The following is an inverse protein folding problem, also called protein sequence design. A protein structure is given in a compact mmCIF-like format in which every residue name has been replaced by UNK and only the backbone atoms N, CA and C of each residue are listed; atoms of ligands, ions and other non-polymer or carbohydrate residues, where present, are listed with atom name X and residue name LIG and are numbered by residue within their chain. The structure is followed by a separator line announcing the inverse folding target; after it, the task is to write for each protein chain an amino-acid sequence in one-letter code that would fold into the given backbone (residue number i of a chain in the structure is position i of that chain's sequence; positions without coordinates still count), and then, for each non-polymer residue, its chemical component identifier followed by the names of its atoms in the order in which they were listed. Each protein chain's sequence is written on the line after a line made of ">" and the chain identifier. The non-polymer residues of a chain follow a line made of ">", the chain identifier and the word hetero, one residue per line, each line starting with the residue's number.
data_IF_876141593111
#
_entry.id   IF_876141593111
#
_cell.length_a   1.000
_cell.length_b   1.000
_cell.length_c   1.000
_cell.angle_alpha   90.00
_cell.angle_beta   90.00
_cell.angle_gamma   90.00
#
_symmetry.space_group_name_H-M   'P 1'
#
loop_
_entity.id
_entity.type
_entity.pdbx_description
1 polymer ?
#
# COMPACT_ATOMS: atom_id res chain seq x y z
N UNK A 1 10.42 -6.90 -26.06
CA UNK A 1 9.64 -5.93 -24.98
C UNK A 1 9.55 -6.37 -23.97
N UNK A 2 9.89 -5.63 -22.65
CA UNK A 2 10.31 -5.33 -21.62
C UNK A 2 8.65 -5.12 -21.15
N UNK A 3 8.33 -6.07 -20.44
CA UNK A 3 6.95 -6.59 -19.65
C UNK A 3 7.10 -5.57 -18.66
N UNK A 4 7.99 -4.82 -17.83
CA UNK A 4 8.60 -4.89 -16.48
C UNK A 4 9.17 -3.05 -16.43
N UNK A 5 9.05 -2.47 -18.10
CA UNK A 5 9.35 -1.26 -18.35
C UNK A 5 8.46 -0.66 -17.89
N UNK A 6 8.46 0.14 -16.55
CA UNK A 6 7.67 1.64 -16.02
C UNK A 6 7.98 3.01 -16.45
N UNK A 7 8.81 3.23 -17.44
CA UNK A 7 8.99 4.71 -18.25
C UNK A 7 8.00 5.31 -18.58
N UNK A 8 7.64 6.63 -18.09
CA UNK A 8 6.24 7.07 -18.55
C UNK A 8 5.54 7.05 -17.54
N UNK A 9 5.36 5.57 -16.66
CA UNK A 9 3.97 5.57 -15.69
C UNK A 9 4.33 6.51 -14.38
N UNK A 10 3.37 6.93 -13.93
CA UNK A 10 3.17 7.35 -12.30
C UNK A 10 2.42 6.83 -11.90
N UNK A 11 3.22 6.37 -10.57
CA UNK A 11 2.39 5.88 -9.11
C UNK A 11 2.65 7.12 -8.32
N UNK A 12 1.16 6.66 -7.52
CA UNK A 12 0.88 7.27 -5.95
C UNK A 12 0.80 6.26 -4.84
N UNK A 13 1.70 6.55 -3.76
CA UNK A 13 2.26 5.99 -3.02
C UNK A 13 1.77 6.66 -1.54
N UNK A 14 0.91 6.06 -0.77
CA UNK A 14 0.49 6.40 0.67
C UNK A 14 1.27 5.84 1.19
N UNK A 15 1.56 6.65 2.52
CA UNK A 15 2.45 6.16 3.28
C UNK A 15 4.29 5.63 2.86
N UNK A 16 4.43 5.99 1.50
CA UNK A 16 5.34 6.09 0.69
C UNK A 16 6.80 6.85 1.25
N UNK A 17 6.78 7.31 2.61
CA UNK A 17 8.12 7.32 3.43
C UNK A 17 8.57 7.04 4.02
N UNK A 18 8.02 5.69 4.21
CA UNK A 18 8.65 4.35 5.54
C UNK A 18 8.29 3.19 4.94
N UNK A 19 9.11 2.21 5.66
CA UNK A 19 8.76 0.40 5.48
C UNK A 19 8.06 0.53 4.36
N UNK A 20 6.96 -0.45 4.35
CA UNK A 20 6.62 -1.12 2.87
C UNK A 20 6.44 0.30 1.85
N UNK A 21 5.84 0.50 2.26
CA UNK A 21 5.63 2.21 0.91
C UNK A 21 7.00 2.48 0.63
N UNK A 22 7.91 2.62 1.27
CA UNK A 22 9.12 2.96 0.73
C UNK A 22 10.04 2.22 -0.07
N UNK A 23 9.60 0.71 0.32
CA UNK A 23 10.31 -0.58 -0.53
C UNK A 23 9.80 -0.53 -2.17
N UNK A 24 8.46 -0.13 -1.71
CA UNK A 24 7.22 0.11 -3.27
C UNK A 24 7.90 1.18 -3.90
N UNK A 25 7.71 2.13 -3.10
CA UNK A 25 8.43 3.64 -4.46
C UNK A 25 9.87 3.77 -4.80
N UNK A 26 10.67 2.85 -3.97
CA UNK A 26 12.11 2.38 -4.61
C UNK A 26 12.55 1.48 -5.56
N UNK A 27 11.29 0.65 -5.38
CA UNK A 27 11.36 -0.39 -6.71
C UNK A 27 10.55 0.03 -7.89
N UNK A 28 9.67 0.99 -7.95
CA UNK A 28 9.33 1.46 -8.72
C UNK A 28 10.13 2.55 -10.16
N UNK A 29 10.38 3.32 -9.00
CA UNK A 29 11.14 4.36 -9.22
C UNK A 29 12.27 3.61 -9.91
N UNK A 30 12.94 2.80 -9.51
CA UNK A 30 14.39 1.97 -9.95
C UNK A 30 14.21 1.17 -11.37
N UNK A 31 12.60 0.90 -11.68
CA UNK A 31 12.52 0.60 -13.36
C UNK A 31 11.94 1.67 -13.99
N UNK A 32 11.74 2.95 -13.49
CA UNK A 32 11.99 4.28 -14.50
C UNK A 32 10.22 4.52 -14.11
N UNK A 33 9.57 4.28 -13.33
CA UNK A 33 8.40 4.99 -12.70
C UNK A 33 8.39 6.02 -11.94
N UNK A 34 7.62 7.34 -12.28
CA UNK A 34 7.85 8.41 -11.14
C UNK A 34 6.73 8.31 -10.52
N UNK A 35 7.18 8.78 -9.60
CA UNK A 35 6.52 8.47 -7.52
C UNK A 35 5.90 9.71 -7.17
N UNK A 36 5.14 9.69 -6.75
CA UNK A 36 4.34 10.71 -5.71
C UNK A 36 4.44 10.00 -4.43
N UNK A 37 5.34 10.45 -3.86
CA UNK A 37 5.14 9.80 -1.99
C UNK A 37 4.39 10.83 -1.32
N UNK A 38 2.90 10.39 -0.62
CA UNK A 38 2.10 11.06 -0.13
C UNK A 38 2.14 10.52 1.54
N UNK A 39 2.49 11.75 2.22
CA UNK A 39 2.75 11.11 4.26
C UNK A 39 2.62 12.48 4.86
N UNK A 40 1.99 12.47 5.71
CA UNK A 40 1.80 13.50 6.98
C UNK A 40 3.09 14.41 7.20
N UNK A 41 4.21 13.86 7.73
CA UNK A 41 5.28 14.09 8.06
C UNK A 41 6.29 14.52 6.94
N UNK A 42 6.49 16.25 6.57
CA UNK A 42 7.20 16.47 5.43
C UNK A 42 8.61 16.39 5.35
N UNK A 43 9.29 16.19 6.81
CA UNK A 43 11.09 15.89 6.57
C UNK A 43 10.92 14.53 6.30
N UNK A 44 10.16 13.59 6.80
CA UNK A 44 10.10 12.01 6.70
C UNK A 44 10.22 11.71 4.90
N UNK A 45 9.14 12.71 4.17
CA UNK A 45 9.09 12.71 2.89
C UNK A 45 9.69 13.03 2.13
N UNK A 46 10.71 14.51 2.31
CA UNK A 46 11.88 14.37 1.85
C UNK A 46 13.28 13.85 2.48
N UNK A 47 13.21 12.95 3.30
CA UNK A 47 14.20 12.06 3.71
C UNK A 47 14.18 10.83 2.27
N UNK A 48 12.66 10.47 2.08
CA UNK A 48 12.76 9.32 1.31
C UNK A 48 13.05 9.97 -0.14
N UNK A 49 11.98 11.37 -0.99
CA UNK A 49 12.75 11.49 -2.24
C UNK A 49 14.55 11.37 -2.59
N UNK A 50 14.68 11.92 -1.05
CA UNK A 50 16.27 11.99 -1.57
C UNK A 50 17.15 10.65 -1.53
N UNK A 51 16.58 9.49 -0.98
CA UNK A 51 17.32 8.64 -0.89
C UNK A 51 17.10 7.99 -2.67
N UNK A 52 16.15 8.57 -3.15
CA UNK A 52 15.87 7.49 -4.23
C UNK A 52 16.36 8.79 -5.57
N UNK A 53 17.19 9.81 -4.91
CA UNK A 53 17.91 10.95 -6.20
C UNK A 53 18.42 10.34 -7.42
N UNK A 54 18.99 9.08 -7.46
CA UNK A 54 19.77 8.08 -7.95
C UNK A 54 19.05 7.52 -9.02
N UNK A 55 17.78 7.62 -9.01
CA UNK A 55 17.36 6.40 -9.21
C UNK A 55 16.30 6.69 -10.79
N UNK A 56 16.07 5.67 -11.56
CA UNK A 56 15.69 6.20 -13.02
C UNK A 56 14.16 7.41 -13.14
N UNK A 57 13.50 7.05 -11.63
CA UNK A 57 12.14 7.97 -12.21
C UNK A 57 12.16 8.51 -11.18
N UNK A 58 11.35 9.69 -11.77
CA UNK A 58 11.28 11.13 -10.79
C UNK A 58 10.40 11.06 -9.42
N UNK A 59 10.62 11.73 -9.02
CA UNK A 59 10.07 11.62 -7.51
C UNK A 59 9.63 12.81 -6.74
N UNK A 60 8.40 12.72 -6.14
CA UNK A 60 7.84 14.02 -6.24
C UNK A 60 7.23 13.46 -4.87
N UNK A 61 6.83 14.63 -3.95
CA UNK A 61 6.02 14.52 -2.24
C UNK A 61 4.90 15.13 -1.84
N UNK A 62 4.11 15.06 -1.07
CA UNK A 62 3.03 15.55 -0.81
C UNK A 62 3.00 15.28 0.59
N UNK A 63 2.39 16.40 1.77
CA UNK A 63 2.06 16.43 2.90
C UNK A 63 0.46 15.89 2.51
N UNK A 64 -0.36 14.66 2.78
CA UNK A 64 -1.30 14.25 2.67
C UNK A 64 -2.13 13.39 3.84
N UNK A 65 -2.86 13.69 4.64
CA UNK A 65 -3.67 12.85 5.41
C UNK A 65 -4.82 12.53 5.19
N UNK A 66 -4.87 11.25 4.71
CA UNK A 66 -5.64 10.20 4.31
C UNK A 66 -6.70 9.90 4.68
N UNK A 67 -7.18 10.69 6.08
CA UNK A 67 -8.18 10.54 6.76
C UNK A 67 -9.05 11.26 6.23
N UNK A 68 -8.53 12.47 5.46
CA UNK A 68 -9.53 14.37 5.06
C UNK A 68 -9.59 13.91 3.51
N UNK A 69 -10.66 13.60 3.04
CA UNK A 69 -10.73 13.61 1.21
C UNK A 69 -10.00 14.92 0.53
N UNK A 70 -10.59 16.02 1.30
CA UNK A 70 -9.72 17.19 1.09
C UNK A 70 -8.04 17.66 0.51
N UNK A 71 -7.89 16.64 1.82
CA UNK A 71 -6.01 16.50 1.60
C UNK A 71 -6.09 15.79 0.73
N UNK A 72 -6.49 14.67 0.69
CA UNK A 72 -6.34 13.58 -0.81
C UNK A 72 -6.53 14.27 -2.20
N UNK A 73 -7.25 14.65 -2.21
CA UNK A 73 -7.87 15.78 -3.76
C UNK A 73 -7.15 16.70 -3.75
N UNK A 74 -6.71 17.45 -2.74
CA UNK A 74 -5.28 18.20 -3.07
C UNK A 74 -4.08 18.12 -3.64
N UNK A 75 -3.66 16.65 -2.96
CA UNK A 75 -2.23 16.10 -3.25
C UNK A 75 -2.60 14.94 -4.60
N UNK A 76 -3.71 14.49 -5.14
CA UNK A 76 -3.95 14.03 -6.02
C UNK A 76 -4.27 15.31 -7.09
N UNK A 77 -4.54 16.55 -7.58
CA UNK A 77 -4.36 17.30 -8.35
C UNK A 77 -2.86 17.88 -8.38
N UNK A 78 -2.36 18.10 -7.32
CA UNK A 78 -0.67 18.25 -7.40
C UNK A 78 -0.41 17.69 -7.74
N UNK A 79 -0.24 16.47 -7.80
CA UNK A 79 0.48 15.25 -8.55
C UNK A 79 0.03 15.17 -10.32
N UNK A 80 -1.13 15.43 -9.87
CA UNK A 80 -1.60 15.50 -11.75
C UNK A 80 -1.07 17.16 -12.59
N UNK A 81 -1.32 17.86 -11.53
CA UNK A 81 -0.21 18.97 -12.26
C UNK A 81 1.43 19.02 -12.06
N UNK A 82 1.80 17.92 -11.57
CA UNK A 82 3.54 17.37 -11.54
C UNK A 82 3.78 16.66 -13.05
N UNK A 83 3.26 15.74 -12.85
CA UNK A 83 3.19 14.29 -14.22
C UNK A 83 2.37 14.67 -15.05
N UNK A 84 1.21 15.11 -14.90
CA UNK A 84 0.18 15.04 -15.86
C UNK A 84 -0.98 13.46 -16.12
N UNK A 85 -0.47 12.82 -15.33
CA UNK A 85 -0.87 11.17 -15.20
C UNK A 85 -1.36 10.72 -13.81
N UNK A 86 -2.04 9.89 -13.60
CA UNK A 86 -1.39 8.76 -12.23
C UNK A 86 -2.11 7.40 -13.16
N UNK A 87 -1.22 6.04 -13.40
CA UNK A 87 -1.29 5.37 -13.78
C UNK A 87 -1.73 4.07 -12.34
N UNK A 88 -0.72 4.21 -11.59
CA UNK A 88 -0.86 3.45 -10.18
C UNK A 88 -1.25 4.31 -8.77
N UNK A 89 -2.17 3.65 -7.80
CA UNK A 89 -2.35 4.20 -7.11
C UNK A 89 -2.11 2.99 -5.69
N UNK A 90 -1.29 3.08 -5.22
CA UNK A 90 -1.04 2.40 -3.94
C UNK A 90 -1.07 2.67 -2.48
N UNK A 91 -2.19 2.33 -2.31
CA UNK A 91 -3.01 2.69 -0.69
C UNK A 91 -2.22 1.39 0.04
N UNK A 92 -1.19 2.47 0.30
CA UNK A 92 -0.34 1.60 1.84
C UNK A 92 -0.09 2.41 3.22
N UNK A 93 -0.70 3.77 3.27
CA UNK A 93 -0.91 4.31 4.70
C UNK A 93 -1.65 3.35 5.13
N UNK A 94 -1.17 3.41 6.49
CA UNK A 94 -1.98 3.08 8.01
C UNK A 94 -1.25 2.56 9.12
N UNK A 95 -2.58 2.73 10.35
CA UNK A 95 -1.79 2.50 11.24
C UNK A 95 -1.81 1.11 11.90
N UNK A 96 -0.97 0.75 13.01
CA UNK A 96 -1.15 -0.74 13.59
C UNK A 96 -2.01 -0.22 15.04
N UNK A 97 -2.53 -1.81 14.97
CA UNK A 97 -3.33 -1.99 16.16
C UNK A 97 -2.87 -1.80 17.63
N UNK A 98 -2.04 -0.55 17.86
CA UNK A 98 -1.13 -0.32 19.33
C UNK A 98 -2.10 0.12 20.30
N UNK A 99 -1.96 -0.97 21.27
CA UNK A 99 -2.32 -1.57 22.27
C UNK A 99 -3.07 -2.94 22.53
N UNK A 100 -2.40 -3.20 23.97
CA UNK A 100 -2.71 -4.81 24.13
C UNK A 100 -4.29 -4.77 24.60
N UNK A 101 -5.43 -3.91 24.99
CA UNK A 101 -7.02 -3.77 25.63
C UNK A 101 -7.65 -5.19 24.72
N UNK A 102 -8.05 -5.88 25.42
CA UNK A 102 -9.08 -6.62 25.15
C UNK A 102 -10.49 -6.25 24.24
N UNK A 103 -10.95 -6.80 23.99
CA UNK A 103 -12.22 -6.52 22.34
C UNK A 103 -13.26 -5.68 23.55
N UNK A 104 -13.19 -6.20 24.93
CA UNK A 104 -14.45 -5.73 25.92
C UNK A 104 -14.37 -4.53 26.15
N UNK A 105 -12.89 -3.76 26.32
CA UNK A 105 -12.40 -2.62 27.11
C UNK A 105 -11.60 -1.57 25.68
N UNK A 106 -12.15 -2.31 24.65
CA UNK A 106 -11.75 -1.33 23.23
C UNK A 106 -12.80 -0.20 23.32
N UNK A 107 -11.93 1.46 22.75
CA UNK A 107 -13.09 2.43 22.53
C UNK A 107 -13.51 2.48 21.38
N UNK A 108 -14.87 3.21 21.09
CA UNK A 108 -15.11 3.45 20.08
C UNK A 108 -14.26 4.18 19.13
N UNK A 109 -13.60 5.38 20.03
CA UNK A 109 -12.28 6.04 19.52
C UNK A 109 -11.54 5.38 18.89
N UNK A 110 -10.75 4.50 19.59
CA UNK A 110 -9.75 3.51 18.75
C UNK A 110 -10.05 2.98 17.90
N UNK A 111 -11.35 2.22 17.85
CA UNK A 111 -11.87 1.87 16.72
C UNK A 111 -12.20 2.51 15.34
N UNK A 112 -12.61 4.01 15.67
CA UNK A 112 -13.23 4.94 14.25
C UNK A 112 -12.01 5.28 14.25
N UNK A 113 -10.82 5.50 14.66
CA UNK A 113 -9.19 5.83 14.45
C UNK A 113 -8.63 5.08 13.29
N UNK A 114 -8.65 3.48 13.73
CA UNK A 114 -8.06 2.49 13.07
C UNK A 114 -9.30 2.54 11.79
N UNK A 115 -10.49 2.47 11.72
CA UNK A 115 -11.18 2.74 10.13
C UNK A 115 -11.02 3.52 9.38
N UNK A 116 -10.86 4.95 9.88
CA UNK A 116 -10.36 6.01 8.90
C UNK A 116 -9.10 6.30 8.58
N UNK A 117 -8.24 5.76 9.21
CA UNK A 117 -6.81 5.36 8.52
C UNK A 117 -6.97 4.32 7.40
N UNK A 118 -7.32 3.09 7.84
CA UNK A 118 -6.61 1.95 7.32
C UNK A 118 -7.85 1.43 6.48
N UNK A 119 -9.15 2.32 6.49
CA UNK A 119 -9.98 1.62 5.39
C UNK A 119 -10.75 2.98 4.54
N UNK A 120 -11.03 3.91 5.17
CA UNK A 120 -11.67 5.08 4.35
C UNK A 120 -10.46 5.73 3.95
N UNK A 121 -9.18 6.24 4.54
CA UNK A 121 -8.03 6.59 3.75
C UNK A 121 -8.05 5.49 2.65
N UNK A 122 -7.80 4.57 2.01
CA UNK A 122 -7.44 3.77 1.11
C UNK A 122 -8.99 3.81 0.11
N UNK A 123 -10.07 4.22 0.30
CA UNK A 123 -10.78 4.70 -0.10
C UNK A 123 -10.81 5.94 -0.93
N UNK A 124 -10.40 7.07 0.08
CA UNK A 124 -10.06 8.37 -0.71
C UNK A 124 -9.15 8.02 -1.75
N UNK A 125 -8.26 7.84 -1.12
CA UNK A 125 -6.74 7.27 -2.48
C UNK A 125 -7.75 6.73 -3.63
N UNK A 126 -8.11 5.66 -3.68
CA UNK A 126 -8.59 4.60 -4.96
C UNK A 126 -9.74 5.40 -5.48
N UNK A 127 -10.54 6.59 -4.72
CA UNK A 127 -11.48 7.07 -5.76
C UNK A 127 -10.97 8.50 -6.63
N UNK A 128 -10.25 9.25 -5.98
CA UNK A 128 -9.21 10.05 -6.25
C UNK A 128 -8.64 9.32 -7.19
N UNK A 129 -8.00 8.28 -7.81
CA UNK A 129 -7.24 7.33 -8.37
C UNK A 129 -7.83 6.88 -9.71
N UNK A 130 -8.61 5.95 -9.22
CA UNK A 130 -9.93 5.32 -10.42
C UNK A 130 -11.01 6.33 -11.04
N UNK A 131 -11.55 7.51 -10.74
CA UNK A 131 -11.95 8.49 -11.32
C UNK A 131 -11.34 8.85 -12.21
N UNK A 132 -9.34 9.58 -12.31
CA UNK A 132 -8.98 9.68 -12.92
C UNK A 132 -8.16 8.45 -14.23
N UNK A 133 -7.97 7.54 -13.70
CA UNK A 133 -7.82 6.43 -14.65
C UNK A 133 -9.21 6.03 -15.56
N UNK A 134 -10.37 6.49 -14.90
CA UNK A 134 -11.43 5.69 -15.91
C UNK A 134 -12.20 7.24 -16.93
N UNK A 135 -11.37 8.31 -16.47
CA UNK A 135 -11.52 9.44 -17.24
C UNK A 135 -10.85 9.14 -18.69
N UNK A 136 -9.32 9.11 -18.07
CA UNK A 136 -8.63 8.55 -19.07
C UNK A 136 -9.01 7.03 -20.25
N UNK A 137 -9.74 6.43 -19.76
CA UNK A 137 -9.86 5.01 -20.22
C UNK A 137 -11.10 5.55 -21.11
N UNK A 138 -11.87 6.05 -20.93
CA UNK A 138 -13.16 7.39 -21.84
C UNK A 138 -12.26 7.72 -23.43
N UNK A 139 -10.99 8.38 -23.43
CA UNK A 139 -10.18 9.13 -24.15
C UNK A 139 -9.51 7.93 -24.90
N UNK A 140 -9.61 6.59 -24.67
CA UNK A 140 -8.36 5.81 -25.10
C UNK A 140 -7.24 5.19 -24.48
N UNK A 141 -6.65 5.82 -23.18
CA UNK A 141 -6.05 5.37 -22.66
C UNK A 141 -6.12 4.37 -21.40
N UNK A 142 -6.75 3.38 -21.64
CA UNK A 142 -7.37 2.10 -21.01
C UNK A 142 -5.88 1.49 -19.93
N UNK A 143 -5.55 2.66 -18.60
CA UNK A 143 -4.68 1.79 -17.80
C UNK A 143 -4.75 2.19 -16.59
N UNK A 144 -5.11 1.28 -15.81
CA UNK A 144 -5.00 1.65 -14.03
C UNK A 144 -4.71 0.44 -13.53
N UNK A 145 -4.10 0.75 -12.16
CA UNK A 145 -3.29 -0.22 -11.03
C UNK A 145 -4.00 0.06 -9.97
N UNK A 146 -4.83 -0.22 -8.99
CA UNK A 146 -4.99 0.31 -7.51
C UNK A 146 -4.48 -1.01 -6.88
N UNK A 147 -3.43 -1.00 -5.71
CA UNK A 147 -3.00 -1.95 -5.20
C UNK A 147 -3.10 -1.45 -3.75
N UNK A 148 -3.62 -2.12 -2.71
CA UNK A 148 -3.75 -2.04 -1.46
C UNK A 148 -2.71 -3.00 -0.41
N UNK A 149 -2.02 -2.06 0.55
CA UNK A 149 -1.22 -2.96 1.27
C UNK A 149 -2.56 -3.30 2.90
N UNK A 150 -2.88 -5.00 2.36
CA UNK A 150 -3.40 -5.59 3.58
C UNK A 150 -3.21 -5.99 4.70
N UNK A 151 -3.03 -7.09 5.11
CA UNK A 151 -1.89 -7.94 6.03
C UNK A 151 -2.68 -9.29 5.77
N UNK A 152 -1.79 -10.50 6.87
CA UNK A 152 -2.27 -11.52 7.19
C UNK A 152 -3.52 -11.67 8.51
N UNK A 153 -3.34 -10.64 8.86
CA UNK A 153 -4.52 -10.15 10.17
C UNK A 153 -6.39 -10.55 9.39
N UNK A 154 -5.68 -10.35 7.90
CA UNK A 154 -7.39 -9.94 7.27
C UNK A 154 -7.68 -11.11 7.11
N UNK A 155 -7.36 -12.49 7.23
CA UNK A 155 -7.54 -14.01 7.22
C UNK A 155 -7.04 -14.98 7.87
N UNK A 156 -6.08 -14.29 9.28
CA UNK A 156 -5.94 -14.95 10.88
C UNK A 156 -6.60 -14.11 11.41
N UNK A 157 -7.03 -15.05 12.89
CA UNK A 157 -7.23 -14.35 13.84
C UNK A 157 -6.37 -13.82 14.41
N UNK A 158 -6.39 -12.48 15.04
CA UNK A 158 -5.84 -11.66 15.71
C UNK A 158 -6.23 -10.92 16.86
N UNK A 159 -6.07 -12.20 17.74
CA UNK A 159 -6.50 -11.65 19.10
C UNK A 159 -6.06 -10.39 19.71
N UNK A 160 -6.62 -9.37 20.35
CA UNK A 160 -6.38 -8.28 20.89
C UNK A 160 -6.29 -6.68 19.37
N UNK A 161 -6.17 -7.20 18.53
CA UNK A 161 -6.46 -6.71 17.40
C UNK A 161 -7.65 -6.78 16.35
N UNK A 162 -8.79 -6.48 16.62
CA UNK A 162 -10.23 -7.00 15.91
C UNK A 162 -10.17 -6.02 14.89
N UNK A 163 -10.15 -4.38 15.55
CA UNK A 163 -10.51 -3.37 14.55
C UNK A 163 -9.20 -3.33 13.32
N UNK A 164 -7.99 -3.74 13.64
CA UNK A 164 -7.00 -4.07 12.74
C UNK A 164 -7.51 -5.04 11.53
N UNK A 165 -7.50 -6.35 11.92
CA UNK A 165 -7.92 -7.05 11.60
C UNK A 165 -9.66 -6.92 10.40
N UNK A 166 -10.49 -6.38 11.15
CA UNK A 166 -11.72 -6.40 10.33
C UNK A 166 -11.22 -5.09 9.05
N UNK A 167 -10.76 -3.46 9.47
CA UNK A 167 -10.41 -2.89 8.02
C UNK A 167 -9.43 -3.86 7.19
N UNK A 168 -8.55 -4.83 7.86
CA UNK A 168 -7.26 -5.35 6.54
C UNK A 168 -8.44 -6.45 5.64
N UNK A 169 -9.43 -7.13 6.15
CA UNK A 169 -10.20 -7.91 5.75
C UNK A 169 -11.18 -7.57 4.92
N UNK A 170 -11.98 -5.50 5.29
CA UNK A 170 -12.78 -5.01 4.19
C UNK A 170 -12.31 -4.60 3.00
N UNK A 171 -10.63 -4.02 3.03
CA UNK A 171 -9.88 -3.92 2.28
C UNK A 171 -9.38 -4.67 1.19
N UNK A 172 -9.78 -6.74 1.54
CA UNK A 172 -9.58 -7.94 0.45
C UNK A 172 -10.95 -7.53 -0.11
N UNK A 173 -11.57 -7.13 0.07
CA UNK A 173 -13.55 -7.02 -0.20
C UNK A 173 -13.72 -6.19 -1.66
N UNK A 174 -13.39 -4.83 -0.96
CA UNK A 174 -12.87 -3.95 -1.87
C UNK A 174 -12.16 -3.94 -2.81
N UNK A 175 -10.99 -4.11 -2.81
CA UNK A 175 -9.87 -4.92 -4.27
C UNK A 175 -10.60 -5.94 -5.31
N UNK A 176 -11.59 -6.81 -4.43
CA UNK A 176 -12.57 -7.92 -5.31
C UNK A 176 -13.38 -7.06 -5.90
N UNK A 177 -14.39 -6.48 -5.35
CA UNK A 177 -15.61 -5.45 -5.70
C UNK A 177 -14.88 -4.69 -7.22
N UNK A 178 -13.90 -3.93 -6.69
CA UNK A 178 -13.09 -2.81 -7.89
C UNK A 178 -12.56 -3.60 -8.93
N UNK A 179 -12.03 -4.79 -8.59
CA UNK A 179 -11.67 -5.25 -9.54
C UNK A 179 -12.54 -5.55 -10.40
N UNK A 180 -13.47 -6.06 -10.32
CA UNK A 180 -15.08 -6.42 -11.16
C UNK A 180 -15.27 -5.53 -12.08
N UNK A 181 -15.77 -4.30 -11.16
CA UNK A 181 -16.15 -3.01 -11.31
C UNK A 181 -15.29 -2.15 -12.67
N UNK A 182 -14.29 -2.16 -12.34
CA UNK A 182 -13.10 -1.23 -13.20
C UNK A 182 -12.03 -2.24 -14.15
N UNK A 183 -12.58 -3.53 -14.78
CA UNK A 183 -11.77 -3.96 -15.01
C UNK A 183 -12.16 -3.94 -16.70
N UNK A 184 -13.40 -3.66 -17.02
CA UNK A 184 -13.46 -2.56 -18.45
C UNK A 184 -13.21 -1.62 -18.64
N UNK A 185 -12.37 -0.83 -18.07
CA UNK A 185 -11.35 0.60 -18.11
C UNK A 185 -10.07 0.01 -18.28
N UNK A 186 -10.01 -0.81 -17.98
CA UNK A 186 -8.60 -1.73 -18.28
C UNK A 186 -7.95 -1.01 -16.95
N UNK A 187 -8.81 -0.76 -15.80
CA UNK A 187 -7.94 -0.83 -14.08
C UNK A 187 -7.90 -2.37 -13.79
N UNK A 188 -7.24 -2.67 -13.08
CA UNK A 188 -6.73 -3.77 -11.82
C UNK A 188 -6.85 -3.07 -10.59
N UNK A 189 -7.33 -4.20 -9.73
CA UNK A 189 -7.35 -3.90 -8.50
C UNK A 189 -6.96 -5.42 -7.87
N UNK A 190 -5.89 -5.11 -6.70
CA UNK A 190 -5.33 -6.13 -5.93
C UNK A 190 -4.48 -5.49 -4.89
N UNK A 191 -4.63 -6.44 -3.72
CA UNK A 191 -4.07 -6.20 -2.30
C UNK A 191 -2.87 -7.53 -2.07
N UNK A 192 -1.47 -6.43 -1.23
CA UNK A 192 -0.73 -7.05 -0.64
C UNK A 192 -0.58 -7.34 0.40
N UNK A 193 -0.73 -8.84 1.09
CA UNK A 193 -0.79 -8.95 2.81
C UNK A 193 0.87 -9.84 3.05
N UNK A 194 1.11 -8.38 3.80
CA UNK A 194 2.16 -8.76 4.44
C UNK A 194 2.32 -9.96 5.67
N UNK A 195 3.31 -10.39 5.98
CA UNK A 195 3.93 -11.23 7.04
C UNK A 195 4.03 -10.28 7.96
N UNK A 196 5.23 -10.70 8.97
CA UNK A 196 5.81 -10.01 10.02
C UNK A 196 7.27 -9.05 9.27
N UNK A 197 7.30 -7.90 9.55
CA UNK A 197 7.49 -6.94 8.34
C UNK A 197 8.52 -6.02 9.12
N UNK A 198 9.81 -5.95 9.41
CA UNK A 198 10.32 -4.38 9.68
C UNK A 198 10.23 -3.29 9.26
N UNK A 199 9.62 -2.43 10.22
CA UNK A 199 9.17 -1.12 10.02
C UNK A 199 9.14 -0.20 11.04
N UNK A 200 8.99 1.04 11.11
CA UNK A 200 9.07 1.49 12.75
C UNK A 200 7.30 1.31 13.18
N UNK A 201 6.66 0.67 12.35
CA UNK A 201 5.07 -0.02 13.19
C UNK A 201 5.58 -1.34 14.36
N UNK A 202 6.18 -2.29 13.67
CA UNK A 202 6.91 -3.43 13.93
C UNK A 202 7.92 -3.16 15.47
N UNK A 203 9.09 -1.96 14.99
CA UNK A 203 9.83 -2.20 16.10
C UNK A 203 9.81 -2.44 17.41
N UNK A 204 8.51 -1.95 17.94
CA UNK A 204 8.12 -2.49 19.50
C UNK A 204 8.24 -3.83 19.45
N UNK A 205 7.56 -4.20 19.17
CA UNK A 205 7.11 -5.53 19.21
C UNK A 205 8.42 -6.78 18.81
N UNK A 206 9.21 -6.11 17.97
CA UNK A 206 10.25 -7.26 17.48
C UNK A 206 11.47 -6.58 18.06
N UNK A 207 11.38 -6.02 19.37
CA UNK A 207 12.15 -5.90 20.32
C UNK A 207 12.18 -6.64 21.27
N UNK A 208 10.51 -7.34 21.35
CA UNK A 208 10.47 -8.43 22.33
C UNK A 208 11.00 -9.74 22.06
N UNK A 209 11.95 -10.39 23.19
CA UNK A 209 12.79 -11.41 22.93
C UNK A 209 11.91 -12.79 22.34
N UNK A 210 10.98 -12.65 23.48
CA UNK A 210 9.69 -13.63 24.03
C UNK A 210 8.89 -13.75 22.49
N UNK A 211 8.78 -12.32 22.15
CA UNK A 211 7.85 -12.71 20.79
C UNK A 211 8.15 -13.11 19.60
N UNK A 212 9.63 -12.55 19.24
CA UNK A 212 10.78 -13.12 18.49
C UNK A 212 11.04 -14.62 18.57
N UNK A 213 11.19 -15.10 19.69
CA UNK A 213 11.27 -16.70 19.91
C UNK A 213 9.99 -17.45 19.53
N UNK A 214 8.83 -16.62 19.76
CA UNK A 214 7.35 -17.68 19.18
C UNK A 214 7.26 -17.70 17.82
N UNK A 215 7.80 -16.42 17.24
CA UNK A 215 7.16 -16.10 15.60
C UNK A 215 8.42 -16.44 14.91
N UNK A 216 9.75 -16.16 15.18
CA UNK A 216 10.73 -16.76 14.23
C UNK A 216 10.47 -18.01 13.76
N UNK A 217 10.42 -18.92 14.49
CA UNK A 217 10.18 -20.43 14.77
C UNK A 217 9.43 -20.86 13.21
N UNK A 218 7.92 -20.08 13.52
CA UNK A 218 7.37 -20.01 12.70
C UNK A 218 7.05 -19.29 11.37
N UNK A 219 8.40 -19.03 10.72
CA UNK A 219 8.53 -18.24 9.85
C UNK A 219 9.49 -19.40 9.09
N UNK A 220 9.27 -20.09 8.12
CA UNK A 220 10.23 -21.01 7.15
C UNK A 220 11.80 -19.92 6.74
N UNK A 221 11.12 -19.54 6.33
CA UNK A 221 12.37 -18.30 5.68
C UNK A 221 13.02 -18.02 6.98
N UNK A 222 13.25 -18.09 8.05
CA UNK A 222 13.73 -17.79 9.05
C UNK A 222 14.61 -16.27 9.27
N UNK A 223 13.92 -15.33 8.77
CA UNK A 223 13.99 -13.71 8.80
C UNK A 223 12.68 -13.13 8.90
N UNK A 224 12.48 -11.67 9.20
CA UNK A 224 11.54 -10.53 9.10
C UNK A 224 11.63 -10.03 7.78
N UNK A 225 10.55 -10.37 7.35
CA UNK A 225 10.48 -9.34 5.67
C UNK A 225 11.43 -8.22 6.07
N UNK A 226 11.69 -7.23 5.15
CA UNK A 226 12.09 -6.12 4.48
C UNK A 226 11.25 -5.21 3.95
N UNK A 227 11.09 -3.83 3.64
CA UNK A 227 10.42 -2.85 2.67
C UNK A 227 11.17 -3.41 1.15
N UNK A 228 12.08 -4.36 1.11
CA UNK A 228 12.73 -4.36 -0.25
C UNK A 228 11.89 -5.72 -0.89
N UNK A 229 11.74 -6.84 0.32
CA UNK A 229 10.80 -7.96 -0.33
C UNK A 229 9.43 -7.49 -1.22
N UNK A 230 8.89 -6.63 -1.15
CA UNK A 230 8.04 -5.87 -1.84
C UNK A 230 7.78 -5.56 -3.12
N UNK A 231 9.17 -4.79 -3.11
CA UNK A 231 9.41 -4.07 -4.67
C UNK A 231 9.03 -5.19 -5.54
N UNK A 232 9.34 -6.25 -5.82
CA UNK A 232 9.09 -7.10 -7.18
C UNK A 232 7.63 -7.29 -7.36
N UNK A 233 6.96 -7.80 -6.64
CA UNK A 233 5.75 -7.52 -6.64
C UNK A 233 5.01 -6.27 -6.80
N UNK A 234 4.94 -5.08 -6.32
CA UNK A 234 4.65 -3.74 -6.50
C UNK A 234 5.04 -3.58 -8.77
N UNK A 235 6.41 -3.93 -8.77
CA UNK A 235 6.56 -3.68 -10.31
C UNK A 235 5.84 -4.74 -10.93
N UNK A 236 5.73 -5.78 -10.74
CA UNK A 236 5.13 -6.99 -11.28
C UNK A 236 2.98 -6.11 -11.70
N UNK A 237 2.46 -5.43 -10.54
CA UNK A 237 1.26 -5.27 -10.11
C UNK A 237 0.98 -4.01 -10.91
N UNK A 238 1.96 -2.97 -10.52
CA UNK A 238 2.27 -1.71 -11.76
C UNK A 238 2.56 -2.23 -13.62
N UNK A 239 3.25 -2.86 -13.61
CA UNK A 239 3.75 -3.20 -15.39
C UNK A 239 2.67 -4.04 -16.11
N UNK A 240 2.91 -3.56 -17.55
CA UNK A 240 2.17 -4.75 -18.47
C UNK A 240 1.75 -6.62 -18.16
N UNK A 241 3.07 -6.89 -17.18
CA UNK A 241 3.12 -8.30 -17.04
C UNK A 241 1.85 -8.93 -16.21
N UNK A 242 0.94 -7.97 -15.51
CA UNK A 242 -0.39 -7.86 -14.40
C UNK A 242 -1.19 -7.44 -15.30
N UNK A 243 -1.65 -7.58 -16.57
CA UNK A 243 -2.54 -6.91 -17.11
C UNK A 243 -3.72 -7.96 -17.06
N UNK A 244 -3.52 -9.37 -16.90
CA UNK A 244 -4.92 -10.02 -17.12
C UNK A 244 -5.07 -10.39 -15.53
N UNK A 245 -4.20 -10.03 -14.38
CA UNK A 245 -4.35 -9.79 -12.82
C UNK A 245 -5.16 -9.11 -12.37
N UNK A 246 -6.42 -9.24 -11.78
CA UNK A 246 -7.26 -8.24 -10.94
C UNK A 246 -7.70 -9.43 -9.85
N UNK A 247 -8.34 -8.87 -8.99
CA UNK A 247 -9.55 -9.09 -7.77
C UNK A 247 -8.56 -10.03 -6.62
N UNK A 248 -7.43 -10.21 -6.56
CA UNK A 248 -6.33 -11.09 -5.93
C UNK A 248 -6.12 -10.51 -4.29
N UNK A 249 -5.18 -11.79 -3.73
CA UNK A 249 -4.68 -11.19 -2.88
C UNK A 249 -3.41 -11.92 -2.87
N UNK A 250 -2.08 -11.19 -2.74
CA UNK A 250 -0.94 -11.72 -2.62
C UNK A 250 -0.34 -11.77 -1.61
N UNK A 251 -0.10 -13.00 -0.75
CA UNK A 251 0.62 -13.39 0.63
C UNK A 251 2.16 -13.08 0.41
N UNK A 252 2.69 -12.35 1.21
CA UNK A 252 4.58 -12.05 1.29
C UNK A 252 4.51 -12.44 2.61
N UNK A 253 4.90 -12.91 2.91
CA UNK A 253 5.34 -13.45 4.64
C UNK A 253 6.57 -14.45 4.79
N UNK A 254 7.14 -15.36 4.03
CA UNK A 254 8.12 -15.74 4.68
C UNK A 254 7.51 -17.34 4.59
N UNK A 255 7.01 -17.84 3.68
CA UNK A 255 5.78 -18.99 4.17
C UNK A 255 5.30 -19.05 5.97
N UNK A 256 5.21 -18.25 6.52
CA UNK A 256 4.46 -17.88 7.72
C UNK A 256 3.02 -18.65 7.88
N UNK A 257 1.91 -18.62 6.49
CA UNK A 257 1.02 -19.13 6.32
C UNK A 257 0.65 -20.55 5.78
N UNK A 258 1.70 -20.91 5.63
CA UNK A 258 1.75 -22.26 5.14
C UNK A 258 2.14 -23.50 6.27
N UNK A 259 2.74 -23.03 7.40
CA UNK A 259 3.06 -23.66 8.34
C UNK A 259 2.86 -23.25 9.54
#
# INVERSE_FOLDING_TARGET
>A
MNLFDLSGRVAVITGGNGGIGLGIAQALAGQGCNVSIWGRNADKNKAAAASMANLSGKVDTRVCDVTDPASVNAAMKATLDTFGRVDGCFANAGIGGGGRRSFVERTEEEWRTMFATNLDGVFHAFQAAAKHMTERANVGDPFGRLVATSSLASIFGTARNEHYAATKAAINALVRALGVELARHGVTANAILPGWIKSDMTAGIMANEKFVANVMPRIPMRRFGEASDFGGIAVYLMSKASSYHTADTFVIDGGYTAF
#
